data_IF_229399499022
#
_entry.id   IF_229399499022
#
_cell.length_a   1.000
_cell.length_b   1.000
_cell.length_c   1.000
_cell.angle_alpha   90.00
_cell.angle_beta   90.00
_cell.angle_gamma   90.00
#
_symmetry.space_group_name_H-M   'P 1'
#
loop_
_entity.id
_entity.type
_entity.pdbx_description
1 polymer ?
#
# COMPACT_ATOMS: atom_id res chain seq x y z
N UNK A 1 2.18 42.57 4.13
CA UNK A 1 1.66 42.54 2.60
C UNK A 1 2.93 41.38 1.56
N UNK A 2 2.62 40.18 1.60
CA UNK A 2 3.05 39.53 0.55
C UNK A 2 3.05 37.84 1.02
N UNK A 3 2.26 37.57 1.84
CA UNK A 3 2.22 35.87 2.44
C UNK A 3 0.42 35.52 2.31
N UNK A 4 0.26 36.56 1.14
CA UNK A 4 -1.13 36.22 0.78
C UNK A 4 -1.84 36.50 -0.45
N UNK A 5 -1.12 36.45 -1.28
CA UNK A 5 -0.77 36.01 -2.40
C UNK A 5 -0.70 34.46 -3.21
N UNK A 6 -1.26 34.28 -3.32
CA UNK A 6 -2.41 33.51 -4.51
C UNK A 6 -1.39 32.72 -5.25
N UNK A 7 -1.63 30.77 -5.04
CA UNK A 7 -2.41 30.35 -6.69
C UNK A 7 -2.19 31.19 -7.77
N UNK A 8 -0.83 30.30 -8.20
CA UNK A 8 -0.85 29.87 -9.65
C UNK A 8 -0.33 28.50 -9.42
N UNK A 9 -1.59 27.74 -8.92
CA UNK A 9 -2.11 27.08 -10.35
C UNK A 9 -1.93 26.85 -11.75
N UNK A 10 -1.83 25.46 -11.77
CA UNK A 10 -1.42 24.77 -13.10
C UNK A 10 -0.42 24.48 -13.80
N UNK A 11 0.26 23.85 -12.74
CA UNK A 11 1.12 22.46 -13.64
C UNK A 11 -0.08 21.06 -13.52
N UNK A 12 -0.77 21.10 -14.21
CA UNK A 12 -1.49 20.57 -15.39
C UNK A 12 -2.50 19.54 -14.24
N UNK A 13 -3.54 19.92 -14.73
CA UNK A 13 -4.85 18.69 -15.18
C UNK A 13 -4.62 17.06 -14.54
N UNK A 14 -6.02 17.39 -13.52
CA UNK A 14 -5.76 16.06 -12.98
C UNK A 14 -6.18 15.20 -13.64
N UNK A 15 -5.34 13.66 -13.02
CA UNK A 15 -5.67 12.65 -12.74
C UNK A 15 -6.00 12.37 -11.63
N UNK A 16 -7.45 12.37 -11.28
CA UNK A 16 -7.67 11.37 -10.48
C UNK A 16 -7.43 10.64 -11.45
N UNK A 17 -6.72 9.71 -10.56
CA UNK A 17 -5.76 8.38 -10.90
C UNK A 17 -7.17 7.67 -10.30
N UNK A 18 -8.03 6.92 -11.15
CA UNK A 18 -9.02 5.68 -11.30
C UNK A 18 -8.24 4.51 -10.20
N UNK A 19 -8.59 5.20 -8.71
CA UNK A 19 -7.97 4.17 -7.84
C UNK A 19 -8.36 2.75 -8.66
N UNK A 20 -7.82 1.10 -8.38
CA UNK A 20 -8.68 0.29 -8.35
C UNK A 20 -9.73 0.12 -7.44
N UNK A 21 -10.71 -0.75 -8.25
CA UNK A 21 -11.82 -1.15 -7.46
C UNK A 21 -11.48 -1.94 -6.56
N UNK A 22 -12.36 -2.26 -5.72
CA UNK A 22 -11.92 -3.00 -4.76
C UNK A 22 -11.57 -4.43 -4.87
N UNK A 23 -12.78 -4.83 -5.50
CA UNK A 23 -12.31 -6.10 -6.20
C UNK A 23 -11.43 -6.45 -6.81
N UNK A 24 -10.65 -5.34 -7.45
CA UNK A 24 -9.93 -5.88 -8.89
C UNK A 24 -8.56 -5.99 -7.23
N UNK A 25 -8.49 -4.91 -6.54
CA UNK A 25 -7.04 -5.27 -5.49
C UNK A 25 -7.47 -6.04 -4.45
N UNK A 26 -8.30 -7.07 -3.84
CA UNK A 26 -8.50 -8.42 -3.15
C UNK A 26 -7.93 -9.40 -4.45
N UNK A 27 -8.41 -9.40 -5.75
CA UNK A 27 -7.95 -10.78 -6.56
C UNK A 27 -6.49 -10.42 -6.86
N UNK A 28 -5.69 -9.50 -6.61
CA UNK A 28 -4.66 -9.45 -6.52
C UNK A 28 -3.43 -9.21 -5.50
N UNK A 29 -4.20 -9.09 -4.29
CA UNK A 29 -3.23 -9.13 -3.41
C UNK A 29 -3.07 -10.70 -2.90
N UNK A 30 -2.00 -10.88 -1.83
CA UNK A 30 -1.71 -12.02 -1.83
C UNK A 30 -2.29 -12.09 -0.44
N UNK A 31 -3.54 -12.77 0.35
CA UNK A 31 -3.69 -12.40 1.59
C UNK A 31 -3.13 -13.57 2.67
N UNK A 32 -2.87 -13.72 3.72
CA UNK A 32 -2.35 -14.41 4.25
C UNK A 32 -2.92 -13.81 6.03
N UNK A 33 -2.77 -14.88 6.79
CA UNK A 33 -2.40 -14.80 8.59
C UNK A 33 -1.26 -14.00 8.72
N UNK A 34 -0.65 -13.44 9.73
CA UNK A 34 0.06 -13.08 10.48
C UNK A 34 0.30 -14.16 11.79
N UNK A 35 0.96 -15.16 11.68
CA UNK A 35 1.12 -16.48 13.03
C UNK A 35 2.07 -15.71 13.91
N UNK A 36 2.11 -15.66 14.89
CA UNK A 36 3.35 -15.19 16.16
C UNK A 36 4.12 -16.25 16.61
N UNK A 37 3.10 -17.98 16.04
CA UNK A 37 3.86 -18.75 16.88
C UNK A 37 5.54 -19.61 16.19
N UNK A 38 6.02 -18.82 15.42
CA UNK A 38 7.26 -19.06 15.09
C UNK A 38 8.54 -18.31 14.95
N UNK A 39 8.10 -17.03 15.35
CA UNK A 39 9.16 -15.62 15.48
C UNK A 39 10.10 -16.80 16.84
N UNK A 40 11.49 -16.69 16.13
CA UNK A 40 12.61 -16.72 17.01
C UNK A 40 13.07 -15.61 17.95
N UNK A 41 13.75 -15.45 18.79
CA UNK A 41 13.88 -14.03 20.11
C UNK A 41 14.96 -13.09 19.47
N UNK A 42 15.52 -13.67 18.08
CA UNK A 42 16.84 -12.60 17.49
C UNK A 42 16.29 -12.28 15.87
N UNK A 43 15.00 -12.34 15.69
CA UNK A 43 14.84 -12.15 14.10
C UNK A 43 14.01 -10.68 14.55
N UNK A 44 13.96 -9.58 13.46
CA UNK A 44 13.17 -8.58 13.70
C UNK A 44 12.02 -8.70 13.05
N UNK A 45 10.88 -7.40 13.72
CA UNK A 45 9.80 -7.56 13.87
C UNK A 45 9.56 -6.63 12.18
N UNK A 46 8.49 -8.09 11.65
CA UNK A 46 7.81 -7.87 10.69
C UNK A 46 6.78 -6.22 11.02
N UNK A 47 7.64 -5.09 10.09
CA UNK A 47 6.76 -4.13 10.36
C UNK A 47 5.78 -3.69 9.17
N UNK A 48 5.06 -3.26 8.87
CA UNK A 48 4.02 -2.60 8.08
C UNK A 48 4.88 -0.99 8.18
N UNK A 49 5.22 -0.91 6.48
CA UNK A 49 6.15 0.08 6.67
C UNK A 49 5.02 1.31 6.06
N UNK A 50 3.50 1.25 5.96
CA UNK A 50 2.73 2.47 5.43
C UNK A 50 1.92 2.84 6.85
N UNK A 51 1.79 1.72 7.77
CA UNK A 51 1.55 2.69 9.19
C UNK A 51 2.87 2.91 10.10
N UNK A 52 3.55 2.06 9.88
CA UNK A 52 4.85 2.21 10.76
C UNK A 52 4.56 1.44 11.84
N UNK A 53 3.81 0.63 12.22
CA UNK A 53 3.27 -0.46 13.34
C UNK A 53 3.89 -2.28 13.03
N UNK A 54 3.93 -2.90 13.52
CA UNK A 54 4.45 -4.26 13.52
C UNK A 54 3.26 -5.40 13.39
N UNK A 55 3.56 -6.39 13.12
CA UNK A 55 2.38 -7.20 12.59
C UNK A 55 2.03 -8.14 14.19
N UNK A 56 0.37 -7.81 14.29
CA UNK A 56 -0.18 -8.91 15.43
C UNK A 56 -0.43 -9.65 15.06
N UNK A 57 -0.69 -11.02 15.91
CA UNK A 57 -1.82 -12.19 15.89
C UNK A 57 -2.52 -11.96 15.13
N UNK A 58 -3.16 -13.26 14.25
CA UNK A 58 -4.20 -13.13 13.53
C UNK A 58 -4.58 -12.05 12.49
N UNK A 59 -3.25 -10.90 12.68
CA UNK A 59 -3.61 -9.81 11.35
C UNK A 59 -4.13 -10.59 10.03
N UNK A 60 -4.16 -9.90 8.95
CA UNK A 60 -3.90 -10.05 7.52
C UNK A 60 -3.13 -9.31 7.13
N UNK A 61 -2.30 -9.99 6.28
CA UNK A 61 -1.41 -9.48 5.73
C UNK A 61 -1.58 -9.63 3.87
N UNK A 62 -1.09 -8.49 3.43
CA UNK A 62 -1.46 -8.82 1.90
C UNK A 62 0.09 -8.31 1.20
N UNK A 63 0.25 -9.10 0.77
CA UNK A 63 1.24 -9.17 -0.46
C UNK A 63 1.19 -8.89 -1.60
N UNK A 64 2.02 -8.35 -2.41
CA UNK A 64 1.84 -7.75 -3.54
C UNK A 64 2.64 -9.15 -4.41
N UNK A 65 2.72 -8.67 -5.98
CA UNK A 65 3.56 -9.39 -6.69
C UNK A 65 5.18 -9.46 -6.77
N UNK A 66 5.12 -8.04 -6.26
CA UNK A 66 6.91 -7.43 -6.09
C UNK A 66 6.99 -8.45 -5.05
N UNK A 67 6.10 -8.92 -3.98
CA UNK A 67 6.99 -9.73 -2.86
C UNK A 67 6.47 -8.67 -1.82
N UNK A 68 6.54 -7.36 -1.55
CA UNK A 68 6.05 -6.72 -0.82
C UNK A 68 4.83 -6.84 0.33
N UNK A 69 5.00 -6.98 1.46
CA UNK A 69 3.64 -7.12 2.26
C UNK A 69 3.23 -6.27 3.20
N UNK A 70 2.41 -6.07 3.73
CA UNK A 70 1.49 -4.64 4.44
C UNK A 70 0.46 -5.42 5.16
N UNK A 71 0.03 -4.63 6.01
CA UNK A 71 -1.28 -4.98 6.39
C UNK A 71 -2.30 -4.87 4.86
N UNK A 72 -3.66 -6.11 4.76
CA UNK A 72 -4.36 -5.99 3.96
C UNK A 72 -5.28 -4.52 3.88
N UNK A 73 -5.82 -4.04 4.70
CA UNK A 73 -6.11 -2.65 5.28
C UNK A 73 -5.23 -1.47 4.38
N UNK A 74 -4.24 -1.55 5.23
CA UNK A 74 -3.24 -0.43 4.88
C UNK A 74 -3.00 -0.46 3.20
N UNK A 75 -2.33 -1.82 2.34
CA UNK A 75 -2.12 -1.91 0.93
C UNK A 75 -3.60 -1.50 -0.27
N UNK A 76 -4.77 -1.62 0.54
CA UNK A 76 -5.65 -1.57 0.09
C UNK A 76 -6.11 -0.05 -0.42
N UNK A 77 -5.93 0.49 0.95
CA UNK A 77 -6.73 1.71 1.21
C UNK A 77 -5.30 2.79 -0.03
N UNK A 78 -3.93 2.22 0.00
CA UNK A 78 -3.15 2.65 -0.48
C UNK A 78 -3.29 1.87 -2.36
N UNK A 79 -3.90 1.48 -2.59
CA UNK A 79 -4.19 1.04 -3.73
C UNK A 79 -4.86 1.54 -4.86
N UNK A 80 -6.49 2.12 -3.73
CA UNK A 80 -7.30 2.64 -4.20
C UNK A 80 -6.86 4.10 -4.43
N UNK A 81 -5.76 4.40 -4.14
CA UNK A 81 -5.49 5.76 -4.38
C UNK A 81 -4.11 5.95 -5.88
N UNK A 82 -3.47 4.65 -5.79
CA UNK A 82 -2.12 4.39 -6.86
C UNK A 82 -2.15 3.14 -6.81
N UNK A 83 -2.10 2.54 -8.23
CA UNK A 83 -1.74 0.91 -8.55
C UNK A 83 0.04 1.13 -8.44
N UNK A 84 0.24 1.18 -6.97
CA UNK A 84 1.97 1.17 -7.56
C UNK A 84 2.63 0.88 -6.08
N UNK A 85 3.83 -0.13 -5.62
CA UNK A 85 4.02 -0.53 -4.35
C UNK A 85 4.75 0.39 -3.74
N UNK A 86 4.82 0.93 -2.27
CA UNK A 86 4.98 1.89 -1.64
C UNK A 86 6.67 1.91 -1.53
N UNK A 87 7.15 0.52 -1.34
CA UNK A 87 8.79 0.34 -1.82
C UNK A 87 9.48 0.55 -3.18
N UNK A 88 8.82 -0.47 -3.92
CA UNK A 88 9.58 -0.59 -4.97
C UNK A 88 8.92 -0.04 -6.28
N UNK A 89 7.62 0.80 -6.29
CA UNK A 89 6.80 1.61 -7.11
C UNK A 89 6.34 0.68 -8.26
N UNK A 90 6.87 -0.78 -8.30
CA UNK A 90 6.37 -2.13 -9.41
C UNK A 90 4.57 -1.39 -9.23
N UNK A 91 4.02 -1.86 -10.35
CA UNK A 91 2.63 -1.90 -10.43
C UNK A 91 1.98 -3.04 -9.45
N UNK A 92 0.97 -2.49 -8.53
CA UNK A 92 0.11 -3.73 -8.30
C UNK A 92 -0.35 -4.25 -8.67
N UNK A 93 -1.09 -3.77 -9.68
CA UNK A 93 -1.95 -4.84 -11.04
C UNK A 93 -1.52 -4.16 -12.34
N UNK A 94 -0.85 -5.17 -13.07
CA UNK A 94 -0.67 -5.57 -14.49
C UNK A 94 -1.66 -4.70 -14.83
N UNK A 95 -1.62 -3.33 -15.77
CA UNK A 95 -2.68 -2.86 -16.07
C UNK A 95 -1.81 -3.38 -17.61
N UNK A 96 -2.94 -4.30 -18.62
CA UNK A 96 -2.45 -4.37 -19.68
C UNK A 96 -2.70 -3.42 -20.42
N UNK A 97 -1.62 -2.91 -20.93
CA UNK A 97 -1.63 -1.48 -21.91
C UNK A 97 -2.11 -2.43 -23.42
#
# INVERSE_FOLDING_TARGET
MQEFLELLELVAVGRVGGGLSEETIMRHLKIRSHDVTSKKMDEEPDICVICQDEYEKDELIGGLQCRHEYHVECVKKWLKQRNSCPLCKADAVPLST
#
